data_IF_836946865292
#
_entry.id   IF_836946865292
#
_cell.length_a   1.000
_cell.length_b   1.000
_cell.length_c   1.000
_cell.angle_alpha   90.00
_cell.angle_beta   90.00
_cell.angle_gamma   90.00
#
_symmetry.space_group_name_H-M   'P 1'
#
loop_
_entity.id
_entity.type
_entity.pdbx_description
1 polymer ?
#
# COMPACT_ATOMS: atom_id res chain seq x y z
N UNK A 1 37.44 10.82 35.79
CA UNK A 1 36.09 12.29 36.36
C UNK A 1 35.08 12.12 35.21
N UNK A 2 34.35 12.32 35.77
CA UNK A 2 32.67 12.35 34.99
C UNK A 2 32.63 14.09 33.83
N UNK A 3 32.26 13.54 32.43
CA UNK A 3 31.70 14.62 31.69
C UNK A 3 30.77 14.24 31.34
N UNK A 4 29.19 14.69 32.28
CA UNK A 4 27.94 14.57 31.68
C UNK A 4 27.64 15.29 30.21
N UNK A 5 27.58 14.90 29.31
CA UNK A 5 26.96 15.72 28.26
C UNK A 5 25.30 15.32 27.89
N UNK A 6 24.80 15.75 27.87
CA UNK A 6 23.08 15.74 27.99
C UNK A 6 22.65 16.41 26.27
N UNK A 7 22.65 16.17 25.89
CA UNK A 7 21.80 16.41 24.55
C UNK A 7 20.39 15.72 24.18
N UNK A 8 19.39 16.85 25.00
CA UNK A 8 18.19 16.86 24.83
C UNK A 8 18.10 17.33 23.35
N UNK A 9 17.32 16.45 22.08
CA UNK A 9 16.95 17.84 21.42
C UNK A 9 15.45 17.31 20.92
N UNK A 10 14.54 17.54 21.24
CA UNK A 10 13.44 17.65 21.28
C UNK A 10 12.94 18.75 19.98
N UNK A 11 11.99 17.88 18.98
CA UNK A 11 11.83 19.34 17.49
C UNK A 11 10.33 18.68 17.93
N UNK A 12 10.02 19.92 18.39
CA UNK A 12 8.25 19.96 18.33
C UNK A 12 7.61 20.60 16.96
N UNK A 13 7.04 20.01 16.80
CA UNK A 13 6.32 20.67 15.16
C UNK A 13 5.12 21.47 15.66
N UNK A 14 5.17 22.70 15.75
CA UNK A 14 4.07 23.85 16.06
C UNK A 14 3.40 23.44 14.97
N UNK A 15 2.10 22.91 14.99
CA UNK A 15 0.73 23.19 13.61
C UNK A 15 0.52 24.36 14.48
N UNK A 16 0.38 25.23 12.54
CA UNK A 16 0.14 26.90 12.46
C UNK A 16 -1.55 26.70 12.14
N UNK A 17 -2.02 27.16 13.40
CA UNK A 17 -3.83 27.33 13.41
C UNK A 17 -4.09 28.75 12.61
N UNK A 18 -4.70 28.51 11.39
CA UNK A 18 -5.24 29.66 10.53
C UNK A 18 -6.84 29.28 10.37
N UNK A 19 -6.86 30.45 11.61
CA UNK A 19 -8.78 31.16 11.72
C UNK A 19 -8.94 31.81 10.37
N UNK A 20 -9.90 31.42 9.77
CA UNK A 20 -10.45 31.81 8.07
C UNK A 20 -12.20 32.45 9.12
N UNK A 21 -12.32 33.98 9.49
CA UNK A 21 -13.71 33.98 9.76
C UNK A 21 -14.74 34.08 8.48
N UNK A 22 -15.28 33.28 8.34
CA UNK A 22 -16.32 33.05 7.33
C UNK A 22 -17.52 34.23 7.28
N UNK A 23 -17.95 34.29 6.33
CA UNK A 23 -18.84 35.80 6.34
C UNK A 23 -20.02 34.50 5.89
N UNK A 24 -21.09 34.66 6.51
CA UNK A 24 -22.48 33.84 6.29
C UNK A 24 -23.22 34.14 5.31
N UNK A 25 -23.26 33.72 3.72
CA UNK A 25 -24.30 33.70 3.26
C UNK A 25 -25.27 32.54 3.27
N UNK A 26 -26.40 33.10 3.40
CA UNK A 26 -27.82 31.99 3.64
C UNK A 26 -28.04 31.52 1.96
N UNK A 27 -28.12 30.37 1.53
CA UNK A 27 -29.79 29.81 1.44
C UNK A 27 -29.08 29.44 0.01
N UNK A 28 -29.00 27.87 -0.50
CA UNK A 28 -29.63 27.43 -1.73
C UNK A 28 -29.13 25.90 -1.17
N UNK A 29 -30.27 25.25 -0.59
CA UNK A 29 -29.71 23.73 -0.07
C UNK A 29 -29.28 23.18 -1.19
N UNK A 30 -27.69 22.45 -1.18
CA UNK A 30 -27.17 21.59 -1.33
C UNK A 30 -27.51 20.02 -0.56
N UNK A 31 -28.39 19.66 -1.72
CA UNK A 31 -28.38 17.94 -1.40
C UNK A 31 -26.80 17.27 -1.19
N UNK A 32 -26.70 16.84 -0.01
CA UNK A 32 -25.82 16.05 0.05
C UNK A 32 -26.06 14.63 -1.22
N UNK A 33 -25.19 14.66 -2.09
CA UNK A 33 -25.16 13.88 -3.19
C UNK A 33 -24.74 12.47 -2.44
N UNK A 34 -25.40 11.88 -2.26
CA UNK A 34 -25.00 10.56 -2.22
C UNK A 34 -24.09 9.47 -3.51
N UNK A 35 -23.20 9.86 -3.42
CA UNK A 35 -22.44 9.44 -4.78
C UNK A 35 -22.34 7.58 -4.62
N UNK A 36 -23.11 6.97 -5.07
CA UNK A 36 -22.62 5.83 -5.36
C UNK A 36 -21.86 5.24 -6.22
N UNK A 37 -20.32 4.93 -6.12
CA UNK A 37 -19.19 4.01 -7.01
C UNK A 37 -19.80 3.19 -7.20
N UNK A 38 -19.78 2.66 -8.85
CA UNK A 38 -20.15 1.75 -9.61
C UNK A 38 -20.11 0.50 -8.98
N UNK A 39 -20.89 -0.98 -9.26
CA UNK A 39 -20.82 -2.26 -8.26
C UNK A 39 -19.09 -2.74 -9.09
N UNK A 40 -17.90 -3.03 -8.00
CA UNK A 40 -17.35 -4.57 -8.04
C UNK A 40 -18.21 -5.38 -8.67
N UNK A 41 -17.07 -6.14 -9.07
CA UNK A 41 -17.70 -7.85 -9.90
C UNK A 41 -18.00 -8.15 -7.99
N UNK A 42 -19.15 -9.50 -8.39
CA UNK A 42 -19.27 -10.44 -7.14
C UNK A 42 -18.34 -10.75 -6.44
N UNK A 43 -17.03 -10.89 -7.22
CA UNK A 43 -16.35 -11.79 -6.38
C UNK A 43 -15.34 -11.00 -5.25
N UNK A 44 -15.05 -9.45 -5.98
CA UNK A 44 -14.24 -8.29 -4.99
C UNK A 44 -14.46 -8.23 -3.97
N UNK A 45 -16.39 -8.03 -3.77
CA UNK A 45 -17.41 -7.15 -2.71
C UNK A 45 -16.78 -8.31 -1.72
N UNK A 46 -16.48 -10.01 -1.77
CA UNK A 46 -16.99 -10.80 -0.89
C UNK A 46 -15.56 -11.03 -0.27
N UNK A 47 -14.78 -10.18 -0.80
CA UNK A 47 -13.73 -9.90 0.26
C UNK A 47 -13.67 -9.67 1.76
N UNK A 48 -14.54 -8.69 2.08
CA UNK A 48 -14.91 -8.01 3.14
C UNK A 48 -16.44 -7.92 3.48
N UNK A 49 -16.93 -9.15 3.32
CA UNK A 49 -18.05 -9.89 3.35
C UNK A 49 -18.56 -10.48 4.76
N UNK A 50 -19.15 -10.85 5.50
CA UNK A 50 -20.01 -11.87 6.53
C UNK A 50 -19.70 -13.11 6.14
N UNK A 51 -18.93 -13.61 6.77
CA UNK A 51 -18.13 -13.79 8.49
C UNK A 51 -16.97 -13.54 8.35
N UNK A 52 -16.65 -12.12 9.35
CA UNK A 52 -15.39 -11.79 9.05
C UNK A 52 -14.63 -12.04 10.81
N UNK A 53 -13.92 -12.68 10.90
CA UNK A 53 -13.28 -12.99 12.45
C UNK A 53 -13.11 -11.79 13.39
N UNK A 54 -13.88 -12.12 14.67
CA UNK A 54 -14.14 -11.05 15.56
C UNK A 54 -15.31 -10.40 15.37
N UNK A 55 -16.33 -10.38 14.19
CA UNK A 55 -17.38 -10.00 13.91
C UNK A 55 -17.47 -8.84 14.11
N UNK A 56 -16.15 -7.95 13.37
CA UNK A 56 -16.26 -6.31 13.06
C UNK A 56 -17.58 -6.34 12.50
N UNK A 57 -18.58 -5.18 12.95
CA UNK A 57 -19.64 -4.31 12.76
C UNK A 57 -19.05 -3.51 11.28
N UNK A 58 -19.54 -3.60 10.06
CA UNK A 58 -19.16 -2.10 9.17
C UNK A 58 -20.19 -1.58 9.40
N UNK A 59 -19.19 -0.10 9.76
CA UNK A 59 -20.05 1.37 9.77
C UNK A 59 -20.95 1.81 9.38
N UNK A 60 -20.78 1.54 7.88
CA UNK A 60 -21.57 2.20 6.26
C UNK A 60 -21.63 0.77 4.88
N UNK A 61 -22.25 1.15 4.20
CA UNK A 61 -21.92 0.14 3.18
C UNK A 61 -20.77 0.04 2.57
N UNK A 62 -19.66 -0.93 1.75
CA UNK A 62 -18.77 -0.44 1.63
C UNK A 62 -18.67 0.26 -0.08
N UNK A 63 -17.36 1.13 0.39
CA UNK A 63 -17.46 2.12 -0.95
C UNK A 63 -16.14 1.49 -1.95
N UNK A 64 -16.15 2.06 -3.29
CA UNK A 64 -15.11 1.36 -4.20
C UNK A 64 -14.82 2.87 -5.01
N UNK A 65 -13.71 2.73 -5.19
CA UNK A 65 -12.96 3.57 -5.77
C UNK A 65 -12.00 3.43 -7.25
N UNK A 66 -12.41 4.24 -8.43
CA UNK A 66 -11.54 3.83 -9.68
C UNK A 66 -10.41 4.77 -9.86
N UNK A 67 -9.76 4.88 -10.83
CA UNK A 67 -8.31 5.82 -11.22
C UNK A 67 -8.95 6.96 -11.03
N UNK A 68 -9.93 7.34 -11.51
CA UNK A 68 -10.62 8.53 -11.89
C UNK A 68 -11.34 9.35 -10.26
N UNK A 69 -11.91 8.43 -9.62
CA UNK A 69 -12.22 8.83 -8.26
C UNK A 69 -11.37 8.77 -6.92
N UNK A 70 -10.24 8.06 -7.16
CA UNK A 70 -9.49 7.77 -6.01
C UNK A 70 -8.68 8.40 -5.08
N UNK A 71 -8.49 10.03 -5.65
CA UNK A 71 -8.36 11.35 -5.44
C UNK A 71 -9.79 11.71 -3.77
N UNK A 72 -10.76 11.50 -4.40
CA UNK A 72 -11.76 11.76 -3.65
C UNK A 72 -11.44 10.78 -2.19
N UNK A 73 -10.59 9.98 -1.88
CA UNK A 73 -10.30 8.89 -0.86
C UNK A 73 -9.39 9.41 -0.01
N UNK A 74 -8.15 9.50 -1.01
CA UNK A 74 -6.72 9.65 -0.61
C UNK A 74 -6.11 10.70 -1.47
N UNK A 75 -6.88 11.97 -1.11
CA UNK A 75 -5.88 13.45 -1.91
C UNK A 75 -4.41 13.55 -1.80
N UNK A 76 -3.69 13.63 -3.09
CA UNK A 76 -2.18 13.41 -2.57
C UNK A 76 -1.41 12.64 -2.67
N UNK A 77 -2.06 11.23 -2.09
CA UNK A 77 -1.79 9.92 -1.99
C UNK A 77 -1.91 8.79 -3.55
N UNK A 78 -2.87 9.48 -4.31
CA UNK A 78 -3.61 8.65 -5.35
C UNK A 78 -2.69 8.77 -6.28
N UNK A 79 -1.68 9.16 -6.63
CA UNK A 79 -0.87 9.72 -7.91
C UNK A 79 0.29 8.30 -7.78
N UNK A 80 0.50 7.68 -6.36
CA UNK A 80 1.61 6.84 -6.63
C UNK A 80 0.51 5.59 -6.96
N UNK A 81 -0.54 5.05 -6.87
CA UNK A 81 -0.84 4.05 -7.33
C UNK A 81 -1.40 4.14 -8.92
N UNK A 82 -1.66 5.31 -9.49
CA UNK A 82 -2.07 5.61 -10.67
C UNK A 82 -0.89 5.52 -11.52
N UNK A 83 0.57 5.26 -11.26
CA UNK A 83 1.85 5.22 -11.28
C UNK A 83 1.59 3.90 -11.94
N UNK A 84 0.88 2.71 -11.04
CA UNK A 84 1.10 1.36 -11.59
C UNK A 84 -0.53 1.00 -11.76
N UNK A 85 -1.13 1.83 -12.54
CA UNK A 85 -2.57 1.25 -13.59
C UNK A 85 -3.38 0.65 -12.41
N UNK A 86 -3.42 1.20 -10.97
CA UNK A 86 -4.51 0.63 -10.43
C UNK A 86 -5.82 0.49 -10.96
N UNK A 87 -6.95 -0.60 -10.61
CA UNK A 87 -8.04 -0.80 -11.19
C UNK A 87 -9.48 -0.71 -10.29
N UNK A 88 -9.16 -1.14 -9.40
CA UNK A 88 -10.57 -0.65 -7.78
C UNK A 88 -9.80 -0.78 -6.65
N UNK A 89 -10.55 0.16 -5.78
CA UNK A 89 -10.27 -0.02 -4.29
C UNK A 89 -11.46 -0.93 -3.47
N UNK A 90 -11.53 -1.59 -2.65
CA UNK A 90 -12.51 -1.62 -2.22
C UNK A 90 -12.51 -1.05 -0.06
N UNK A 91 -13.06 -0.27 0.12
CA UNK A 91 -12.65 0.40 1.23
C UNK A 91 -13.78 -0.02 1.69
N UNK A 92 -13.74 -0.12 3.24
CA UNK A 92 -14.85 -0.70 4.61
C UNK A 92 -14.24 -0.06 5.99
N UNK A 93 -14.98 0.65 6.44
CA UNK A 93 -14.79 1.10 7.94
C UNK A 93 -15.47 0.23 8.86
N UNK A 94 -14.90 -0.22 10.02
CA UNK A 94 -15.47 -1.17 11.15
C UNK A 94 -15.16 -1.44 11.88
N UNK A 95 -16.42 -1.22 13.12
CA UNK A 95 -16.53 -1.24 14.66
C UNK A 95 -15.89 -2.81 14.95
N UNK A 96 -15.07 -3.19 15.83
CA UNK A 96 -14.57 -4.24 16.42
C UNK A 96 -14.30 -3.99 18.08
N UNK A 97 -15.29 -4.65 18.75
CA UNK A 97 -15.02 -4.08 19.68
C UNK A 97 -15.12 -2.40 20.28
N UNK A 98 -14.08 -2.14 21.23
CA UNK A 98 -13.82 -0.99 21.18
C UNK A 98 -12.88 -0.39 20.27
N UNK A 99 -12.26 -0.88 19.15
CA UNK A 99 -11.41 -0.83 18.31
C UNK A 99 -12.37 -0.63 17.08
N UNK A 100 -11.65 0.87 16.51
CA UNK A 100 -12.24 1.00 15.03
C UNK A 100 -10.93 0.83 13.55
N UNK A 101 -11.77 -0.16 12.83
CA UNK A 101 -10.73 -0.73 11.77
C UNK A 101 -10.73 -0.12 10.29
N UNK A 102 -9.80 0.18 9.40
CA UNK A 102 -10.53 0.42 8.31
C UNK A 102 -9.51 -0.85 7.73
N UNK A 103 -10.06 -1.19 6.30
CA UNK A 103 -10.10 -2.18 5.38
C UNK A 103 -9.93 -1.90 3.87
N UNK A 104 -8.77 -1.66 3.13
CA UNK A 104 -8.57 -1.17 2.10
C UNK A 104 -7.97 -2.36 1.14
N UNK A 105 -8.63 -3.04 0.40
CA UNK A 105 -8.21 -3.31 -0.47
C UNK A 105 -8.06 -2.82 -2.50
N UNK A 106 -6.89 -3.23 -2.67
CA UNK A 106 -6.48 -2.61 -3.73
C UNK A 106 -6.29 -3.81 -4.86
N UNK A 107 -7.35 -3.91 -5.70
CA UNK A 107 -7.04 -4.39 -7.13
C UNK A 107 -6.09 -3.94 -8.26
N UNK A 108 -4.79 -4.44 -8.22
CA UNK A 108 -3.94 -3.87 -9.29
C UNK A 108 -3.54 -3.84 -10.54
N UNK A 109 -4.79 -5.21 -10.90
CA UNK A 109 -4.73 -5.83 -12.03
C UNK A 109 -3.70 -6.84 -11.94
N UNK A 110 -2.40 -6.57 -11.87
CA UNK A 110 -1.13 -7.80 -11.83
C UNK A 110 -0.21 -8.04 -10.71
N UNK A 111 0.09 -9.27 -10.64
CA UNK A 111 1.07 -9.44 -9.24
C UNK A 111 2.19 -7.92 -9.06
N UNK A 112 2.91 -7.52 -10.27
CA UNK A 112 3.91 -7.01 -10.35
C UNK A 112 3.78 -5.54 -9.92
N UNK A 113 2.26 -4.90 -10.25
CA UNK A 113 1.82 -4.03 -10.04
C UNK A 113 1.32 -4.12 -8.76
N UNK A 114 1.03 -4.77 -7.73
CA UNK A 114 0.33 -4.54 -6.12
C UNK A 114 2.05 -4.92 -5.46
N UNK A 115 2.95 -6.11 -5.58
CA UNK A 115 4.30 -6.02 -5.52
C UNK A 115 5.09 -4.53 -5.61
N UNK A 116 5.20 -3.65 -7.01
CA UNK A 116 5.58 -2.24 -6.94
C UNK A 116 5.17 -1.23 -5.59
N UNK A 117 3.67 -1.16 -5.74
CA UNK A 117 3.14 -0.42 -4.67
C UNK A 117 3.61 -0.98 -3.14
N UNK A 118 3.57 -2.37 -2.36
CA UNK A 118 3.88 -2.58 -1.44
C UNK A 118 5.65 -2.72 -1.58
N UNK A 119 6.41 -2.78 -2.67
CA UNK A 119 7.65 -2.56 -2.75
C UNK A 119 8.40 -0.97 -2.02
N UNK A 120 7.47 -0.11 -2.89
CA UNK A 120 7.44 1.88 -2.57
C UNK A 120 7.36 1.72 -1.35
N UNK A 121 5.97 1.23 -1.06
CA UNK A 121 5.74 1.44 0.59
C UNK A 121 6.34 1.29 1.97
N UNK A 122 7.04 0.02 1.47
CA UNK A 122 7.85 -0.84 2.53
C UNK A 122 8.96 -0.39 3.09
N UNK A 123 9.20 -0.37 4.11
CA UNK A 123 11.23 0.19 4.53
C UNK A 123 11.32 -0.88 5.23
N UNK A 124 12.62 -0.86 5.02
CA UNK A 124 13.62 -2.09 5.70
C UNK A 124 13.57 -2.14 7.01
N UNK A 125 12.68 -1.23 7.70
CA UNK A 125 13.10 -1.16 9.24
C UNK A 125 11.74 -1.66 9.70
N UNK A 126 10.80 -2.00 9.17
CA UNK A 126 9.59 -2.36 9.41
C UNK A 126 9.70 -3.99 9.74
N UNK A 127 8.51 -4.09 10.54
CA UNK A 127 8.31 -5.73 11.10
C UNK A 127 8.11 -6.52 10.41
N UNK A 128 8.23 -7.27 8.99
CA UNK A 128 7.95 -7.80 8.15
C UNK A 128 7.08 -9.27 9.00
N UNK A 129 5.60 -9.91 8.45
CA UNK A 129 5.15 -10.94 9.04
C UNK A 129 5.08 -11.85 7.20
N UNK A 130 4.83 -13.30 7.77
CA UNK A 130 4.50 -13.93 6.46
C UNK A 130 2.89 -14.07 6.24
N UNK A 131 2.20 -12.87 5.79
CA UNK A 131 1.28 -12.68 5.51
C UNK A 131 1.14 -12.81 4.01
N UNK A 132 0.13 -12.94 2.96
CA UNK A 132 0.23 -12.98 1.87
C UNK A 132 1.55 -13.53 1.08
N UNK A 133 2.32 -13.09 0.13
CA UNK A 133 3.56 -12.73 -0.32
C UNK A 133 4.71 -12.39 0.69
N UNK A 134 4.26 -10.78 1.13
CA UNK A 134 4.93 -10.64 2.06
C UNK A 134 4.34 -9.30 2.73
N UNK A 135 4.05 -9.24 4.37
CA UNK A 135 3.22 -8.43 4.91
C UNK A 135 4.25 -7.57 6.07
N UNK A 136 3.88 -6.42 6.07
CA UNK A 136 4.96 -6.10 7.32
C UNK A 136 3.92 -4.94 8.59
N UNK A 137 4.14 -4.95 9.80
CA UNK A 137 2.96 -4.54 10.14
C UNK A 137 4.06 -3.29 11.27
N UNK A 138 3.13 -2.59 11.80
CA UNK A 138 3.51 -1.22 12.85
C UNK A 138 1.92 -0.69 14.19
N UNK A 139 2.25 -0.13 15.02
CA UNK A 139 0.96 -0.19 16.14
C UNK A 139 -0.21 0.37 15.23
N UNK A 140 -1.32 -0.19 15.03
CA UNK A 140 -2.80 -0.28 14.50
C UNK A 140 -2.27 -0.04 12.60
N UNK A 141 -1.37 -0.89 12.43
CA UNK A 141 -1.05 -0.41 10.71
C UNK A 141 -0.39 -1.89 10.44
N UNK A 142 -0.97 -2.67 9.37
CA UNK A 142 -0.73 -4.31 8.42
C UNK A 142 -1.04 -3.93 7.07
N UNK A 143 0.14 -3.93 6.41
CA UNK A 143 -0.04 -3.71 4.95
C UNK A 143 0.47 -4.96 4.29
N UNK A 144 0.27 -5.50 3.50
CA UNK A 144 0.64 -7.31 2.79
C UNK A 144 0.38 -6.66 1.56
N UNK A 145 1.18 -7.68 0.50
CA UNK A 145 0.35 -8.17 -0.60
C UNK A 145 0.35 -9.11 -1.40
N UNK A 146 -0.69 -9.88 -2.15
CA UNK A 146 -1.06 -11.22 -2.52
C UNK A 146 -1.23 -10.98 -4.02
N UNK A 147 -0.83 -12.29 -4.43
CA UNK A 147 -1.81 -11.93 -6.27
C UNK A 147 -1.59 -10.53 -6.75
N UNK A 148 -1.99 -10.25 -7.45
CA UNK A 148 -2.60 -8.58 -7.76
C UNK A 148 -3.15 -8.03 -6.94
N UNK A 149 -3.40 -8.24 -5.56
CA UNK A 149 -4.12 -7.45 -4.56
C UNK A 149 -2.90 -6.96 -3.73
N UNK A 150 -2.97 -5.27 -3.34
CA UNK A 150 -2.53 -4.90 -2.29
C UNK A 150 -3.75 -4.34 -0.89
N UNK A 151 -2.85 -4.89 -0.02
CA UNK A 151 -4.54 -5.05 1.10
C UNK A 151 -3.69 -3.83 2.01
N UNK A 152 -3.97 -2.86 2.83
CA UNK A 152 -3.82 -1.83 4.15
C UNK A 152 -4.96 -1.92 4.93
N UNK A 153 -4.56 -2.25 5.99
CA UNK A 153 -5.55 -2.01 7.57
C UNK A 153 -4.78 -1.14 8.28
N UNK A 154 -5.67 -0.73 8.96
CA UNK A 154 -5.53 0.21 9.80
C UNK A 154 -6.15 0.23 10.72
N UNK A 155 -6.01 0.84 12.01
CA UNK A 155 -7.35 1.10 13.03
C UNK A 155 -6.61 1.58 14.52
N UNK A 156 -6.92 2.44 15.80
CA UNK A 156 -6.90 2.26 16.41
C UNK A 156 -7.91 1.81 17.92
N UNK A 157 -7.75 1.84 18.96
CA UNK A 157 -7.94 1.28 19.78
C UNK A 157 -7.47 0.00 20.57
N UNK A 158 -8.40 -0.69 21.81
CA UNK A 158 -7.86 -2.13 22.41
C UNK A 158 -8.07 -2.81 21.31
N UNK A 159 -6.49 -3.46 21.54
CA UNK A 159 -6.24 -4.95 21.38
C UNK A 159 -6.60 -4.92 19.19
N UNK A 160 -6.29 -3.74 18.86
CA UNK A 160 -6.49 -3.26 17.65
C UNK A 160 -5.41 -4.14 16.48
N UNK A 161 -4.21 -4.16 17.16
CA UNK A 161 -3.18 -4.88 16.42
C UNK A 161 -3.50 -6.88 16.34
N UNK A 162 -4.15 -7.40 17.41
CA UNK A 162 -4.71 -8.37 17.17
C UNK A 162 -5.39 -9.04 16.20
N UNK A 163 -6.94 -7.39 16.08
CA UNK A 163 -7.98 -7.79 14.96
C UNK A 163 -6.89 -7.52 13.80
N UNK A 164 -6.18 -6.75 13.49
CA UNK A 164 -5.65 -6.55 12.29
C UNK A 164 -5.15 -7.52 11.31
N UNK A 165 -4.27 -8.56 12.63
CA UNK A 165 -3.53 -10.05 12.27
C UNK A 165 -4.76 -10.78 11.98
N UNK A 166 -5.83 -11.21 12.72
CA UNK A 166 -6.98 -11.90 12.37
C UNK A 166 -7.90 -11.54 11.20
N UNK A 167 -7.85 -10.17 10.74
CA UNK A 167 -8.26 -10.16 9.46
C UNK A 167 -7.45 -9.65 8.29
N UNK A 168 -6.23 -9.62 8.05
CA UNK A 168 -5.44 -9.91 7.46
C UNK A 168 -4.97 -11.16 6.90
N UNK A 169 -4.98 -12.34 7.54
CA UNK A 169 -5.03 -13.70 7.96
C UNK A 169 -6.18 -14.46 7.11
N UNK A 170 -7.46 -13.73 7.13
CA UNK A 170 -8.71 -14.10 6.82
C UNK A 170 -8.45 -13.63 5.54
N UNK A 171 -8.31 -12.77 5.42
CA UNK A 171 -8.31 -11.72 3.37
C UNK A 171 -6.96 -12.42 2.85
N UNK A 172 -5.87 -12.66 3.48
CA UNK A 172 -5.25 -13.90 2.38
C UNK A 172 -5.41 -14.99 2.16
N UNK A 173 -6.12 -15.71 3.06
CA UNK A 173 -7.13 -16.95 2.74
C UNK A 173 -8.62 -16.67 1.29
N UNK A 174 -9.13 -15.76 1.43
CA UNK A 174 -9.78 -15.06 0.95
C UNK A 174 -9.69 -14.79 -0.89
N UNK A 175 -8.24 -14.21 -0.67
CA UNK A 175 -7.71 -13.77 -1.82
C UNK A 175 -7.17 -14.69 -3.01
N UNK A 176 -6.62 -15.90 -2.28
CA UNK A 176 -5.93 -17.28 -2.65
C UNK A 176 -4.85 -16.98 -3.86
N UNK A 177 -4.84 -17.50 -4.41
CA UNK A 177 -3.85 -17.43 -5.80
C UNK A 177 -2.39 -17.34 -5.22
N UNK A 178 -1.44 -15.95 -6.04
CA UNK A 178 -0.20 -16.86 -5.95
C UNK A 178 0.40 -15.33 -4.38
N UNK A 179 1.36 -15.88 -4.08
CA UNK A 179 2.03 -15.97 -2.81
C UNK A 179 3.58 -15.69 -2.48
N UNK A 180 3.68 -15.54 -3.87
CA UNK A 180 5.25 -15.02 -4.43
C UNK A 180 5.65 -13.53 -4.58
N UNK A 181 6.88 -13.06 -4.34
CA UNK A 181 7.48 -12.01 -5.20
C UNK A 181 7.63 -12.59 -6.61
N UNK A 182 7.48 -11.03 -7.52
CA UNK A 182 7.85 -11.50 -8.99
C UNK A 182 8.74 -12.74 -8.90
N UNK A 183 8.81 -13.40 -10.16
CA UNK A 183 9.92 -14.23 -10.60
C UNK A 183 11.44 -14.33 -10.91
N UNK A 184 10.78 -12.99 -12.00
CA UNK A 184 12.37 -11.95 -11.96
C UNK A 184 12.76 -11.99 -10.76
N UNK A 185 12.85 -11.26 -9.29
CA UNK A 185 13.49 -11.24 -8.28
C UNK A 185 14.12 -12.24 -7.58
N UNK A 186 13.51 -13.77 -8.05
CA UNK A 186 13.95 -14.92 -7.42
C UNK A 186 15.31 -14.94 -8.78
N UNK A 187 15.44 -14.84 -9.39
CA UNK A 187 16.73 -14.89 -10.46
C UNK A 187 17.65 -14.16 -10.91
N UNK A 188 17.55 -13.12 -9.73
CA UNK A 188 18.62 -11.75 -9.66
C UNK A 188 19.85 -12.84 -8.54
N UNK A 189 20.93 -12.12 -8.59
CA UNK A 189 21.99 -12.63 -7.76
C UNK A 189 21.90 -12.34 -6.11
N UNK A 190 22.09 -13.50 -5.51
CA UNK A 190 22.09 -13.41 -4.32
C UNK A 190 22.96 -13.00 -3.04
N UNK A 191 24.40 -12.83 -3.12
CA UNK A 191 25.21 -12.50 -2.84
C UNK A 191 25.21 -11.11 -2.62
N UNK A 192 25.31 -10.39 -1.43
CA UNK A 192 25.29 -9.03 -1.33
C UNK A 192 24.36 -8.16 -1.49
N UNK A 193 23.46 -9.22 -1.68
CA UNK A 193 21.84 -8.35 -1.86
C UNK A 193 21.65 -7.39 -0.45
N UNK A 194 20.99 -6.21 -0.43
CA UNK A 194 20.53 -5.42 0.71
C UNK A 194 19.03 -5.87 0.99
N UNK A 195 18.47 -6.60 2.16
CA UNK A 195 17.22 -7.38 2.47
C UNK A 195 16.48 -6.37 1.99
N UNK A 196 15.15 -6.49 1.65
CA UNK A 196 14.18 -5.80 1.24
C UNK A 196 14.63 -4.19 0.48
N UNK A 197 15.38 -4.34 -0.37
CA UNK A 197 15.63 -3.40 -1.41
C UNK A 197 15.14 -3.93 -2.55
N UNK A 198 14.52 -4.52 -3.13
CA UNK A 198 13.69 -4.96 -4.25
C UNK A 198 13.31 -4.18 -4.53
N UNK A 199 12.64 -3.45 -5.52
CA UNK A 199 11.81 -2.56 -6.09
C UNK A 199 11.14 -3.20 -7.69
N UNK A 200 9.75 -2.90 -7.79
CA UNK A 200 9.43 -2.86 -9.61
C UNK A 200 8.85 -1.62 -9.89
N UNK A 201 9.27 -1.03 -10.17
CA UNK A 201 9.32 0.30 -10.85
C UNK A 201 8.49 0.52 -12.42
N UNK A 202 7.28 0.67 -12.23
CA UNK A 202 6.77 0.62 -13.35
C UNK A 202 6.56 1.48 -14.96
N UNK A 203 6.34 2.76 -13.96
CA UNK A 203 6.83 3.91 -15.11
C UNK A 203 8.20 4.59 -14.87
N UNK A 204 8.99 5.64 -15.41
CA UNK A 204 10.19 6.13 -15.55
C UNK A 204 11.32 5.86 -14.62
N UNK A 205 11.72 4.60 -14.20
CA UNK A 205 12.96 3.90 -13.98
C UNK A 205 13.64 5.00 -13.47
N UNK A 206 14.31 5.07 -12.63
CA UNK A 206 15.04 6.27 -12.78
C UNK A 206 14.91 7.78 -13.22
N UNK A 207 13.68 8.01 -13.58
CA UNK A 207 13.33 9.08 -14.40
C UNK A 207 13.35 9.03 -15.96
N UNK A 208 13.53 7.56 -16.57
CA UNK A 208 13.75 7.68 -17.99
C UNK A 208 12.38 6.33 -18.64
N UNK A 209 11.42 7.31 -19.11
CA UNK A 209 10.55 6.26 -19.36
C UNK A 209 11.30 4.66 -20.31
N UNK A 210 11.92 5.29 -21.62
CA UNK A 210 12.44 4.19 -22.03
C UNK A 210 13.07 2.53 -20.82
N UNK A 211 13.19 2.93 -19.70
CA UNK A 211 13.20 2.21 -18.91
C UNK A 211 12.13 0.96 -18.14
N UNK A 212 11.25 1.60 -18.54
CA UNK A 212 10.28 0.80 -18.09
C UNK A 212 9.29 -0.40 -19.13
N UNK A 213 9.20 -1.24 -17.73
CA UNK A 213 8.59 -1.40 -16.35
C UNK A 213 10.31 -2.03 -15.89
N UNK A 214 10.63 -1.64 -15.15
CA UNK A 214 12.44 -2.31 -14.37
C UNK A 214 11.95 -2.65 -12.78
N UNK A 215 13.05 -3.97 -12.65
CA UNK A 215 13.30 -4.26 -11.25
C UNK A 215 14.49 -3.88 -10.86
N UNK A 216 14.26 -2.92 -9.72
CA UNK A 216 15.78 -2.27 -9.03
C UNK A 216 15.99 -2.76 -8.02
N UNK A 217 17.00 -3.39 -7.72
CA UNK A 217 17.60 -3.87 -6.51
C UNK A 217 19.25 -4.04 -5.80
N UNK A 218 19.62 -3.57 -4.57
CA UNK A 218 20.58 -2.98 -4.00
C UNK A 218 21.43 -3.71 -3.93
N UNK A 219 22.84 -3.65 -4.30
CA UNK A 219 23.85 -4.62 -3.61
C UNK A 219 24.91 -3.38 -3.06
N UNK A 220 25.49 -3.98 -1.78
CA UNK A 220 26.66 -3.82 -1.51
C UNK A 220 27.83 -4.66 -1.29
N UNK A 221 29.01 -4.47 -2.08
CA UNK A 221 30.11 -5.22 -2.31
C UNK A 221 31.47 -4.13 -1.62
N UNK A 222 32.10 -4.37 -0.70
CA UNK A 222 33.15 -3.59 -0.03
C UNK A 222 33.84 -3.16 -1.19
N UNK A 223 34.15 -1.53 -1.40
CA UNK A 223 33.87 -0.51 -0.50
C UNK A 223 32.50 0.70 -0.87
N UNK A 224 31.60 -0.60 -2.34
CA UNK A 224 30.54 0.47 -2.77
C UNK A 224 28.96 -0.25 -2.70
N UNK A 225 28.28 1.01 -2.42
CA UNK A 225 26.50 0.27 -2.65
C UNK A 225 26.39 0.43 -4.46
N UNK A 226 25.92 -0.44 -4.50
CA UNK A 226 25.42 -0.64 -6.04
C UNK A 226 23.79 -0.62 -6.13
N UNK A 227 23.11 -0.55 -7.62
CA UNK A 227 22.15 -0.64 -7.68
C UNK A 227 21.76 -1.62 -9.28
N UNK A 228 21.16 -2.88 -9.43
CA UNK A 228 21.19 -3.69 -10.11
C UNK A 228 19.61 -3.17 -10.69
N UNK A 229 19.60 -2.84 -11.98
CA UNK A 229 18.32 -2.18 -12.84
C UNK A 229 18.61 -3.31 -13.81
N UNK A 230 17.28 -3.70 -13.89
CA UNK A 230 16.69 -4.82 -14.96
C UNK A 230 15.31 -4.22 -15.79
N UNK A 231 15.59 -3.54 -17.04
CA UNK A 231 14.62 -3.33 -17.53
C UNK A 231 14.02 -4.34 -18.64
N UNK A 232 12.62 -4.52 -18.53
CA UNK A 232 11.74 -5.96 -18.72
C UNK A 232 11.29 -5.28 -20.04
N UNK A 233 11.36 -6.05 -21.13
CA UNK A 233 10.52 -6.08 -22.24
C UNK A 233 9.68 -7.27 -22.76
N UNK A 234 8.56 -6.85 -23.42
CA UNK A 234 7.99 -8.44 -23.38
C UNK A 234 8.08 -9.23 -24.82
N UNK A 235 8.99 -8.93 -25.42
CA UNK A 235 10.11 -9.93 -26.78
C UNK A 235 11.65 -9.27 -26.48
N UNK A 236 12.39 -10.08 -27.71
CA UNK A 236 13.69 -9.89 -27.65
C UNK A 236 13.78 -8.72 -28.52
N UNK A 237 13.32 -8.38 -29.39
CA UNK A 237 12.77 -7.05 -30.79
C UNK A 237 12.73 -5.69 -28.91
N UNK A 238 11.73 -5.95 -28.53
CA UNK A 238 11.49 -4.55 -27.43
C UNK A 238 12.98 -4.38 -26.50
N UNK A 239 13.48 -5.56 -26.27
CA UNK A 239 14.60 -5.63 -25.21
C UNK A 239 15.78 -5.12 -26.06
N UNK A 240 16.05 -5.10 -27.35
CA UNK A 240 16.82 -4.79 -28.25
C UNK A 240 16.71 -3.15 -28.39
N UNK A 241 15.32 -2.60 -28.53
CA UNK A 241 15.29 -0.94 -28.61
C UNK A 241 15.64 -0.27 -27.36
N UNK A 242 15.76 -0.67 -26.11
CA UNK A 242 15.79 -0.25 -24.60
C UNK A 242 17.74 0.66 -24.86
N UNK A 243 18.34 -0.19 -25.47
CA UNK A 243 20.11 -0.46 -25.16
C UNK A 243 20.53 0.73 -26.42
#
# INVERSE_FOLDING_TARGET
MTLWVRFVRTVSFMVFLVTILSLQIAGLGTTARAQTSAPAGPQFTKLLADPLPGHPKPQAEPSFYKPDTLYQYIDGGADVYLLYDFLLLLHQDFKAGAADVTADVYDMGKPEDAFGIYSAERSPKYNYIPVGGEGYRSKGVLNFFQDHYYVKLAGFGASVDAQLDQLARMLSTRIGGSRTAPQLLVKLPQLHRVKHSEQYIRKDPLGHAFLAPAYVVTYVSTPKESKLLVSVANDAAAAKGRL
#
